data_IF_114209057004
#
_entry.id   IF_114209057004
#
_cell.length_a   1.000
_cell.length_b   1.000
_cell.length_c   1.000
_cell.angle_alpha   90.00
_cell.angle_beta   90.00
_cell.angle_gamma   90.00
#
_symmetry.space_group_name_H-M   'P 1'
#
loop_
_entity.id
_entity.type
_entity.pdbx_description
1 polymer ?
#
# COMPACT_ATOMS: atom_id res chain seq x y z
N UNK A 1 -21.06 22.13 33.59
CA UNK A 1 -20.74 21.58 32.00
C UNK A 1 -19.89 20.26 32.31
N UNK A 2 -20.55 19.26 32.20
CA UNK A 2 -19.51 18.26 32.20
C UNK A 2 -18.64 17.62 30.76
N UNK A 3 -17.07 17.83 30.59
CA UNK A 3 -16.78 17.81 29.57
C UNK A 3 -17.28 16.16 28.67
N UNK A 4 -17.17 16.21 27.68
CA UNK A 4 -18.25 14.99 26.76
C UNK A 4 -16.79 14.08 27.84
N UNK A 5 -17.16 12.35 27.75
CA UNK A 5 -16.77 11.14 27.95
C UNK A 5 -15.62 11.42 27.18
N UNK A 6 -14.54 11.46 27.15
CA UNK A 6 -13.63 11.23 25.97
C UNK A 6 -13.89 9.89 25.40
N UNK A 7 -14.14 9.52 23.90
CA UNK A 7 -14.65 8.49 23.36
C UNK A 7 -13.84 7.51 23.90
N UNK A 8 -14.10 6.29 23.39
CA UNK A 8 -13.49 5.24 23.93
C UNK A 8 -12.28 4.52 22.99
N UNK A 9 -11.19 4.11 23.06
CA UNK A 9 -10.64 3.65 22.04
C UNK A 9 -11.39 3.09 20.25
N UNK A 10 -10.50 3.76 19.69
CA UNK A 10 -10.85 2.67 18.35
C UNK A 10 -10.36 1.55 18.13
N UNK A 11 -10.85 0.53 18.04
CA UNK A 11 -10.54 -1.03 18.06
C UNK A 11 -10.03 -1.87 16.60
N UNK A 12 -9.02 -2.07 16.08
CA UNK A 12 -8.97 -2.36 14.84
C UNK A 12 -7.97 -4.06 14.73
N UNK A 13 -8.64 -4.37 13.84
CA UNK A 13 -8.03 -5.94 13.25
C UNK A 13 -7.37 -5.55 12.54
N UNK A 14 -6.06 -5.96 12.70
CA UNK A 14 -4.82 -6.71 11.15
C UNK A 14 -5.05 -7.54 10.81
N UNK A 15 -5.50 -7.50 9.15
CA UNK A 15 -5.17 -9.04 8.58
C UNK A 15 -4.09 -8.86 7.86
N UNK A 16 -2.65 -9.49 8.07
CA UNK A 16 -1.52 -9.72 7.46
C UNK A 16 -0.62 -9.21 8.77
N UNK A 17 0.51 -10.00 8.83
CA UNK A 17 1.03 -10.06 9.97
C UNK A 17 2.95 -9.59 9.44
N UNK A 18 2.85 -9.53 8.21
CA UNK A 18 4.61 -9.30 7.23
C UNK A 18 4.71 -7.90 8.07
N UNK A 19 6.23 -7.64 7.39
CA UNK A 19 7.09 -6.22 7.41
C UNK A 19 5.65 -5.23 8.20
N UNK A 20 5.38 -4.60 7.07
CA UNK A 20 4.24 -4.22 7.41
C UNK A 20 3.09 -4.01 8.16
N UNK A 21 2.15 -5.13 8.50
CA UNK A 21 1.49 -5.48 9.88
C UNK A 21 2.30 -5.51 11.20
N UNK A 22 3.49 -6.00 11.04
CA UNK A 22 4.28 -6.08 12.16
C UNK A 22 4.45 -4.18 12.29
N UNK A 23 5.27 -3.72 11.70
CA UNK A 23 5.77 -2.40 11.77
C UNK A 23 3.84 -1.19 12.07
N UNK A 24 3.31 -1.56 11.84
CA UNK A 24 1.58 -1.10 12.33
C UNK A 24 1.69 -1.08 13.71
N UNK A 25 1.76 -2.57 13.94
CA UNK A 25 1.78 -2.94 15.61
C UNK A 25 2.48 -2.06 16.71
N UNK A 26 3.54 -2.34 15.78
CA UNK A 26 4.73 -1.38 16.62
C UNK A 26 4.85 0.05 16.75
N UNK A 27 4.50 0.60 15.31
CA UNK A 27 4.22 2.24 15.19
C UNK A 27 3.52 2.85 16.20
N UNK A 28 1.95 2.33 16.58
CA UNK A 28 1.17 2.23 17.25
C UNK A 28 1.09 2.30 18.65
N UNK A 29 2.10 1.04 19.24
CA UNK A 29 2.45 1.40 20.67
C UNK A 29 3.42 2.38 20.77
N UNK A 30 4.53 2.88 20.21
CA UNK A 30 5.81 3.46 20.22
C UNK A 30 5.30 5.12 19.99
N UNK A 31 4.31 5.18 19.45
CA UNK A 31 3.77 6.67 19.23
C UNK A 31 2.36 6.89 19.63
N UNK A 32 1.84 5.87 20.67
CA UNK A 32 0.12 5.77 21.44
C UNK A 32 -0.13 7.46 21.71
N UNK A 33 0.75 8.19 22.20
CA UNK A 33 0.25 9.35 23.00
C UNK A 33 -0.10 10.44 22.05
N UNK A 34 0.72 10.37 21.14
CA UNK A 34 0.95 11.82 19.51
C UNK A 34 -0.31 11.03 18.65
N UNK A 35 -0.13 9.91 18.63
CA UNK A 35 -1.29 9.49 17.57
C UNK A 35 -2.95 9.71 18.66
N UNK A 36 -3.35 9.31 19.55
CA UNK A 36 -3.98 9.51 20.58
C UNK A 36 -4.52 11.54 20.68
N UNK A 37 -3.43 11.71 20.98
CA UNK A 37 -3.77 13.46 20.57
C UNK A 37 -4.05 13.67 19.52
N UNK A 38 -3.84 13.25 18.30
CA UNK A 38 -4.16 13.38 17.05
C UNK A 38 -5.23 13.36 16.32
N UNK A 39 -5.82 11.58 17.31
CA UNK A 39 -7.04 11.30 16.68
C UNK A 39 -8.16 11.45 17.62
N UNK A 40 -7.85 12.31 18.74
CA UNK A 40 -9.20 12.92 19.38
C UNK A 40 -9.02 11.57 20.78
N UNK A 41 -9.01 10.09 20.19
CA UNK A 41 -9.12 8.90 20.59
C UNK A 41 -7.95 8.26 20.76
N UNK A 42 -7.77 7.02 21.83
CA UNK A 42 -6.53 5.95 21.29
C UNK A 42 -7.19 5.08 20.35
N UNK A 43 -6.09 4.02 19.64
CA UNK A 43 -6.34 3.75 18.82
C UNK A 43 -5.68 1.77 19.50
N UNK A 44 -6.25 1.16 19.44
CA UNK A 44 -6.07 -0.26 19.68
C UNK A 44 -6.37 -1.47 19.10
N UNK A 45 -5.11 -1.93 18.95
CA UNK A 45 -5.13 -3.68 17.89
C UNK A 45 -5.89 -4.07 19.31
N UNK A 46 -6.96 -4.98 18.41
CA UNK A 46 -8.02 -6.31 19.39
C UNK A 46 -7.87 -7.55 18.54
N UNK A 47 -7.67 -7.46 17.49
CA UNK A 47 -7.35 -9.08 16.86
C UNK A 47 -6.46 -8.36 15.84
N UNK A 48 -5.91 -9.47 15.41
CA UNK A 48 -4.74 -10.35 14.26
C UNK A 48 -4.66 -11.30 13.99
N UNK A 49 -4.73 -11.89 12.08
CA UNK A 49 -4.46 -12.51 11.91
C UNK A 49 -3.27 -12.90 10.58
N UNK A 50 -2.58 -13.99 10.82
CA UNK A 50 -1.89 -14.19 9.92
C UNK A 50 -1.59 -15.86 9.26
N UNK A 51 -1.05 -16.20 8.29
CA UNK A 51 -0.70 -17.39 7.62
C UNK A 51 -0.31 -18.56 9.22
N UNK A 52 1.01 -17.80 9.46
CA UNK A 52 1.60 -18.52 10.89
C UNK A 52 1.87 -17.60 11.88
N UNK A 53 1.19 -18.61 13.01
CA UNK A 53 1.39 -18.11 14.96
C UNK A 53 2.82 -18.10 15.56
N UNK A 54 3.23 -18.74 14.91
CA UNK A 54 4.70 -18.94 15.51
C UNK A 54 5.57 -18.45 15.65
N UNK A 55 5.51 -18.02 14.22
CA UNK A 55 6.60 -17.08 13.29
C UNK A 55 7.33 -15.52 14.55
N UNK A 56 8.18 -15.48 14.71
CA UNK A 56 8.82 -14.52 15.46
C UNK A 56 8.82 -13.36 14.38
N UNK A 57 7.99 -11.74 15.40
CA UNK A 57 7.89 -10.88 14.37
C UNK A 57 8.69 -9.34 15.24
N UNK A 58 9.01 -9.79 16.29
CA UNK A 58 9.62 -8.69 17.12
C UNK A 58 8.65 -7.67 17.50
N UNK A 59 7.42 -8.13 18.01
CA UNK A 59 6.12 -6.91 18.41
C UNK A 59 5.27 -8.51 19.16
N UNK A 60 4.89 -7.56 20.52
CA UNK A 60 4.09 -8.54 21.70
C UNK A 60 2.76 -8.00 21.36
N UNK A 61 2.05 -9.36 21.56
CA UNK A 61 1.01 -9.55 20.66
C UNK A 61 0.22 -10.41 22.23
N UNK A 62 0.50 -9.77 23.52
CA UNK A 62 -0.20 -9.91 24.44
C UNK A 62 -1.58 -9.59 24.65
N UNK A 63 -2.25 -10.57 24.87
CA UNK A 63 -3.74 -9.31 25.04
C UNK A 63 -4.61 -9.21 23.60
N UNK A 64 -4.03 -9.98 22.62
CA UNK A 64 -4.17 -9.43 21.35
C UNK A 64 -5.07 -11.14 20.81
N UNK A 65 -6.49 -10.39 20.03
CA UNK A 65 -7.16 -12.13 20.00
C UNK A 65 -6.74 -12.36 18.32
N UNK A 66 -6.05 -13.46 18.35
CA UNK A 66 -5.82 -14.16 17.32
C UNK A 66 -6.58 -14.83 16.70
N UNK A 67 -6.72 -14.40 15.31
CA UNK A 67 -8.12 -15.06 14.03
C UNK A 67 -7.01 -15.89 13.26
N UNK A 68 -7.78 -17.24 13.40
CA UNK A 68 -6.91 -18.20 12.03
C UNK A 68 -7.53 -17.47 10.65
N UNK A 69 -8.66 -17.14 10.34
CA UNK A 69 -9.38 -16.94 9.30
C UNK A 69 -9.36 -15.38 9.01
N UNK A 70 -8.39 -14.66 8.24
CA UNK A 70 -8.96 -13.11 8.18
C UNK A 70 -10.00 -12.56 7.98
N UNK A 71 -11.17 -13.10 7.38
CA UNK A 71 -12.26 -12.82 6.71
C UNK A 71 -13.37 -12.64 7.96
N UNK A 72 -13.30 -13.46 9.42
CA UNK A 72 -13.89 -13.25 10.45
C UNK A 72 -13.76 -11.74 11.15
N UNK A 73 -12.63 -11.18 10.97
CA UNK A 73 -12.30 -9.69 11.49
C UNK A 73 -13.21 -9.10 11.23
N UNK A 74 -13.93 -8.54 9.76
CA UNK A 74 -14.70 -8.64 9.51
C UNK A 74 -16.44 -8.93 10.55
N UNK A 75 -16.57 -9.81 11.34
CA UNK A 75 -17.94 -9.95 11.82
C UNK A 75 -17.45 -9.81 13.31
N UNK A 76 -16.21 -9.41 13.66
CA UNK A 76 -15.99 -9.27 15.37
C UNK A 76 -16.87 -7.70 15.87
N UNK A 77 -17.04 -7.93 17.05
CA UNK A 77 -17.78 -6.66 17.82
C UNK A 77 -16.88 -5.90 18.21
N UNK A 78 -15.19 -6.48 18.72
CA UNK A 78 -14.46 -5.49 19.10
C UNK A 78 -13.62 -5.31 17.93
N UNK A 79 -14.00 -5.07 16.71
CA UNK A 79 -13.21 -4.54 15.63
C UNK A 79 -13.90 -3.09 14.74
N UNK A 80 -13.54 -2.20 15.19
CA UNK A 80 -14.73 -1.25 14.62
C UNK A 80 -14.09 -0.91 13.07
N UNK A 81 -12.91 -1.07 12.85
CA UNK A 81 -11.40 -0.97 11.00
C UNK A 81 -11.07 -1.98 11.34
N UNK A 82 -11.39 -2.32 10.41
CA UNK A 82 -10.34 -3.57 9.73
C UNK A 82 -8.84 -2.92 8.86
N UNK A 83 -7.38 -3.42 9.10
CA UNK A 83 -6.77 -2.90 8.53
C UNK A 83 -5.76 -4.15 7.48
N UNK A 84 -6.26 -4.42 6.29
CA UNK A 84 -6.01 -5.03 5.32
C UNK A 84 -4.56 -4.79 4.60
N UNK A 85 -3.42 -6.22 5.03
CA UNK A 85 -2.01 -6.37 4.47
C UNK A 85 -1.55 -7.57 3.82
N UNK A 86 -2.45 -8.12 3.67
CA UNK A 86 -2.12 -9.57 3.19
C UNK A 86 -1.58 -9.37 1.78
N UNK A 87 -2.36 -8.45 0.85
CA UNK A 87 -1.73 -8.82 -0.49
C UNK A 87 -2.72 -9.30 -1.65
N UNK A 88 -2.25 -8.95 -2.76
CA UNK A 88 -3.50 -10.46 -3.73
C UNK A 88 -4.61 -9.68 -4.34
N UNK A 89 -5.03 -9.88 -5.71
CA UNK A 89 -5.61 -9.05 -6.21
C UNK A 89 -7.65 -9.19 -5.70
N UNK A 90 -7.41 -11.10 -5.26
CA UNK A 90 -8.83 -11.67 -4.75
C UNK A 90 -8.73 -12.50 -3.79
N UNK A 91 -9.36 -13.36 -3.61
CA UNK A 91 -9.26 -14.26 -2.65
C UNK A 91 -9.79 -13.80 -0.99
N UNK A 92 -9.21 -14.36 -0.01
CA UNK A 92 -9.39 -13.91 1.06
C UNK A 92 -9.35 -12.10 1.30
N UNK A 93 -8.29 -11.57 0.69
CA UNK A 93 -8.20 -10.27 0.90
C UNK A 93 -9.49 -9.26 0.00
N UNK A 94 -10.18 -9.39 -1.11
CA UNK A 94 -11.11 -9.49 -1.35
C UNK A 94 -12.45 -9.33 -0.96
N UNK A 95 -12.64 -10.72 -0.09
CA UNK A 95 -13.48 -11.40 1.03
C UNK A 95 -13.56 -10.43 1.74
N UNK A 96 -12.66 -10.46 2.85
CA UNK A 96 -12.65 -9.37 4.17
C UNK A 96 -13.32 -7.76 3.52
N UNK A 97 -12.43 -7.22 2.59
CA UNK A 97 -13.02 -5.88 1.95
C UNK A 97 -14.20 -6.09 2.02
N UNK A 98 -14.93 -6.71 1.12
CA UNK A 98 -16.53 -6.83 1.25
C UNK A 98 -17.36 -6.79 1.97
N UNK A 99 -16.57 -8.01 3.03
CA UNK A 99 -17.20 -8.34 4.56
C UNK A 99 -17.72 -7.33 5.43
N UNK A 100 -16.30 -6.46 5.53
CA UNK A 100 -15.86 -5.09 6.43
C UNK A 100 -16.73 -3.60 6.19
N UNK A 101 -17.19 -3.85 4.67
CA UNK A 101 -17.68 -2.80 4.43
C UNK A 101 -19.12 -3.33 4.42
N UNK A 102 -19.70 -4.69 3.73
CA UNK A 102 -21.15 -4.95 4.45
C UNK A 102 -21.60 -4.87 5.50
N UNK A 103 -20.74 -5.28 6.24
CA UNK A 103 -20.66 -4.96 8.15
C UNK A 103 -20.69 -3.64 8.87
N UNK A 104 -20.52 -2.52 8.09
CA UNK A 104 -20.39 -1.00 8.23
C UNK A 104 -19.34 -0.59 8.70
N UNK A 105 -17.76 -1.58 8.99
CA UNK A 105 -17.00 -1.70 9.72
C UNK A 105 -16.01 -0.72 8.50
N UNK A 106 -15.05 0.53 9.22
CA UNK A 106 -14.16 1.11 8.26
C UNK A 106 -12.86 0.32 7.81
N UNK A 107 -12.34 0.33 6.22
CA UNK A 107 -11.67 -0.52 5.64
C UNK A 107 -10.05 -0.25 5.29
N UNK A 108 -9.12 -0.22 5.60
CA UNK A 108 -7.83 0.36 5.43
C UNK A 108 -6.95 -0.53 5.01
N UNK A 109 -6.32 -0.30 3.81
CA UNK A 109 -5.43 -1.56 2.96
C UNK A 109 -4.49 -0.82 2.12
N UNK A 110 -3.28 -1.33 1.97
CA UNK A 110 -2.04 -1.48 1.34
C UNK A 110 -2.09 -2.29 -0.08
N UNK A 111 -3.11 -2.54 -0.42
CA UNK A 111 -2.82 -3.57 -1.39
C UNK A 111 -3.43 -2.74 -2.26
N UNK A 112 -2.26 -2.49 -3.26
CA UNK A 112 -2.58 -2.13 -4.67
C UNK A 112 -3.32 -2.36 -6.05
N UNK A 113 -3.32 -3.96 -5.69
CA UNK A 113 -3.21 -5.58 -6.79
C UNK A 113 -5.09 -5.17 -6.81
N UNK A 114 -5.41 -5.37 -5.67
CA UNK A 114 -7.26 -5.68 -5.00
C UNK A 114 -8.07 -3.94 -5.71
N UNK A 115 -7.07 -2.89 -5.29
CA UNK A 115 -7.94 -1.61 -5.89
C UNK A 115 -7.73 -1.18 -7.08
N UNK A 116 -6.83 -2.09 -7.80
CA UNK A 116 -6.42 -1.55 -9.61
C UNK A 116 -7.89 -2.50 -10.47
N UNK A 117 -8.12 -3.68 -8.98
CA UNK A 117 -9.40 -4.40 -10.04
C UNK A 117 -10.91 -3.86 -9.71
N UNK A 118 -10.32 -4.13 -8.53
CA UNK A 118 -11.86 -4.13 -7.82
C UNK A 118 -11.98 -2.86 -6.77
N UNK A 119 -11.07 -1.93 -7.07
CA UNK A 119 -11.47 -0.58 -6.27
C UNK A 119 -12.91 0.17 -6.42
N UNK A 120 -13.35 0.64 -7.80
CA UNK A 120 -14.77 0.92 -7.61
C UNK A 120 -15.83 0.90 -7.45
N UNK A 121 -16.18 -0.68 -7.25
CA UNK A 121 -16.60 -1.39 -6.67
C UNK A 121 -16.69 -1.36 -5.42
N UNK A 122 -15.79 -1.08 -4.46
CA UNK A 122 -15.07 -1.41 -3.24
C UNK A 122 -15.61 0.01 -2.61
N UNK A 123 -15.30 0.77 -3.66
CA UNK A 123 -15.64 2.44 -3.14
C UNK A 123 -17.41 2.50 -3.71
N UNK A 124 -17.64 2.33 -4.21
CA UNK A 124 -19.24 2.23 -4.08
C UNK A 124 -20.19 1.78 -3.19
N UNK A 125 -19.52 0.28 -2.99
CA UNK A 125 -20.34 -0.30 -1.95
C UNK A 125 -20.05 0.85 -0.26
N UNK A 126 -18.53 1.13 -0.38
CA UNK A 126 -18.63 1.73 1.01
C UNK A 126 -19.42 2.97 0.45
N UNK A 127 -19.29 3.79 -0.15
CA UNK A 127 -20.01 4.93 0.08
C UNK A 127 -21.91 5.02 0.19
N UNK A 128 -22.27 3.38 -0.53
CA UNK A 128 -23.43 2.92 0.10
C UNK A 128 -24.02 2.47 1.26
N UNK A 129 -22.76 2.26 2.14
CA UNK A 129 -22.66 1.58 3.45
C UNK A 129 -22.68 3.15 4.24
N UNK A 130 -21.83 4.02 3.72
CA UNK A 130 -21.36 5.13 4.29
C UNK A 130 -20.23 4.83 5.52
N UNK A 131 -19.39 4.33 5.29
CA UNK A 131 -17.92 3.53 5.89
C UNK A 131 -16.89 4.23 5.12
N UNK A 132 -16.19 4.28 6.13
CA UNK A 132 -14.71 4.78 4.98
C UNK A 132 -13.72 3.42 4.47
N UNK A 133 -13.01 3.78 2.98
CA UNK A 133 -12.25 3.26 2.11
C UNK A 133 -11.02 4.36 2.14
N UNK A 134 -10.18 3.42 3.08
CA UNK A 134 -8.58 4.10 3.24
C UNK A 134 -7.28 3.22 2.54
N UNK A 135 -6.78 3.97 1.66
CA UNK A 135 -6.00 3.66 0.52
C UNK A 135 -4.59 4.00 0.67
N UNK A 136 -4.49 4.88 1.28
CA UNK A 136 -2.90 5.71 1.06
C UNK A 136 -1.08 5.04 1.22
N UNK A 137 -1.29 3.85 1.68
CA UNK A 137 -0.45 2.77 1.71
C UNK A 137 -0.62 1.87 0.32
N UNK A 138 -1.51 2.24 -0.48
CA UNK A 138 -1.33 1.13 -1.56
C UNK A 138 -0.37 1.85 -2.71
N UNK A 139 0.02 3.26 -2.60
CA UNK A 139 0.85 4.13 -3.21
C UNK A 139 1.60 4.88 -2.80
N UNK A 140 2.90 4.71 -3.52
CA UNK A 140 4.30 5.55 -3.23
C UNK A 140 4.47 5.56 -1.56
N UNK A 141 4.06 4.51 -1.06
CA UNK A 141 4.03 4.19 0.56
C UNK A 141 4.32 4.83 1.41
N UNK A 142 4.94 5.82 2.22
CA UNK A 142 4.81 6.51 2.94
C UNK A 142 5.01 7.87 2.46
N UNK A 143 4.76 8.28 1.17
CA UNK A 143 4.61 10.03 0.60
C UNK A 143 3.11 10.19 0.61
N UNK A 144 2.23 11.17 1.11
CA UNK A 144 0.89 11.09 1.21
C UNK A 144 0.03 11.88 0.11
N UNK A 145 0.38 11.01 -0.85
CA UNK A 145 -0.01 11.50 -2.59
C UNK A 145 -1.12 11.36 -2.65
N UNK A 146 -2.03 10.37 -2.09
CA UNK A 146 -3.21 10.39 -2.40
C UNK A 146 -4.48 11.64 -1.52
N UNK A 147 -3.51 11.46 -0.24
CA UNK A 147 -3.74 13.00 0.43
C UNK A 147 -3.76 14.19 0.09
N UNK A 148 -2.80 14.58 -0.46
CA UNK A 148 -2.11 15.56 -1.19
C UNK A 148 -3.22 15.92 -2.99
N UNK A 149 -3.79 14.74 -3.46
CA UNK A 149 -4.02 14.70 -4.41
C UNK A 149 -5.78 15.01 -4.28
N UNK A 150 -6.16 14.17 -3.18
CA UNK A 150 -7.91 14.47 -2.92
C UNK A 150 -8.17 15.33 -1.89
N UNK A 151 -7.39 15.96 -1.12
CA UNK A 151 -7.91 16.95 -0.39
C UNK A 151 -6.99 18.21 -0.39
N UNK A 152 -5.01 18.31 -0.37
CA UNK A 152 -4.47 19.39 -0.66
C UNK A 152 -4.98 20.42 -2.08
N UNK A 153 -5.14 19.14 -3.15
CA UNK A 153 -5.09 19.67 -4.85
C UNK A 153 -6.79 19.81 -5.06
N UNK A 154 -7.42 19.82 -3.85
CA UNK A 154 -8.89 19.44 -4.43
C UNK A 154 -9.46 20.71 -5.59
N UNK A 155 -9.15 22.00 -5.11
CA UNK A 155 -9.49 23.47 -5.91
C UNK A 155 -8.66 23.31 -7.23
N UNK A 156 -7.22 22.36 -7.53
CA UNK A 156 -6.68 22.39 -8.94
C UNK A 156 -6.67 21.91 -9.60
N UNK A 157 -6.70 22.19 -11.16
CA UNK A 157 -6.92 21.69 -12.22
C UNK A 157 -5.61 20.70 -12.41
N UNK A 158 -5.35 19.47 -12.22
CA UNK A 158 -4.76 18.66 -12.82
C UNK A 158 -4.26 18.41 -13.93
N UNK A 159 -2.96 19.10 -14.38
CA UNK A 159 -2.44 18.41 -16.20
C UNK A 159 -2.12 17.26 -16.36
N UNK A 160 -1.54 17.10 -15.32
CA UNK A 160 -0.15 15.85 -15.42
C UNK A 160 0.43 15.44 -14.19
N UNK A 161 0.52 13.98 -13.69
CA UNK A 161 0.68 13.01 -12.71
C UNK A 161 2.15 12.12 -13.33
N UNK A 162 3.07 12.30 -12.82
CA UNK A 162 4.38 11.65 -13.29
C UNK A 162 5.48 11.53 -12.00
N UNK A 163 6.26 10.22 -11.92
CA UNK A 163 6.97 10.03 -11.04
C UNK A 163 7.20 8.47 -10.77
N UNK A 164 8.79 8.20 -9.97
CA UNK A 164 9.39 7.33 -9.83
C UNK A 164 8.58 6.56 -8.70
N UNK A 165 7.51 5.31 -9.24
CA UNK A 165 6.82 4.76 -8.07
C UNK A 165 6.89 3.28 -8.14
N UNK A 166 8.33 3.08 -8.04
CA UNK A 166 8.83 1.54 -8.35
C UNK A 166 10.70 1.46 -7.81
N UNK A 167 10.99 1.38 -6.43
CA UNK A 167 12.26 1.08 -5.84
C UNK A 167 12.95 0.25 -5.88
N UNK A 168 12.84 -0.84 -6.92
CA UNK A 168 13.35 -1.88 -7.26
C UNK A 168 14.01 -1.13 -8.24
N UNK A 169 13.16 -1.31 -9.57
CA UNK A 169 13.76 -0.61 -10.89
C UNK A 169 14.06 0.78 -10.33
N UNK A 170 13.80 1.75 -9.72
CA UNK A 170 15.03 2.62 -9.07
C UNK A 170 16.44 2.42 -8.68
N UNK A 171 16.17 1.70 -7.94
CA UNK A 171 17.75 0.80 -7.64
C UNK A 171 18.33 0.50 -8.63
N UNK A 172 17.88 -0.92 -9.62
CA UNK A 172 18.56 -1.60 -10.65
C UNK A 172 18.96 -0.10 -11.31
N UNK A 173 18.60 0.99 -11.69
CA UNK A 173 18.71 2.11 -12.91
C UNK A 173 20.13 2.58 -12.03
N UNK A 174 20.03 2.96 -10.87
CA UNK A 174 20.80 3.91 -10.26
C UNK A 174 21.87 3.23 -9.86
N UNK A 175 21.84 2.07 -9.95
CA UNK A 175 23.38 1.44 -9.49
C UNK A 175 24.33 0.99 -11.04
N UNK A 176 23.17 0.27 -12.15
CA UNK A 176 23.76 0.60 -13.15
C UNK A 176 24.23 1.59 -13.84
N UNK A 177 23.75 2.87 -13.81
CA UNK A 177 24.58 4.13 -13.89
C UNK A 177 25.86 4.39 -13.05
N UNK A 178 25.74 4.62 -11.87
CA UNK A 178 26.67 4.41 -10.65
C UNK A 178 27.87 3.71 -10.55
N UNK A 179 27.82 2.58 -10.72
CA UNK A 179 28.49 1.63 -10.45
C UNK A 179 28.61 0.84 -12.28
N UNK A 180 28.68 1.28 -13.19
CA UNK A 180 29.00 0.77 -14.36
C UNK A 180 28.47 -0.88 -15.08
N UNK A 181 27.42 -1.44 -14.47
CA UNK A 181 27.06 -2.77 -14.30
C UNK A 181 26.10 -3.09 -15.08
N UNK A 182 25.86 -3.83 -15.85
CA UNK A 182 25.07 -4.42 -16.11
C UNK A 182 23.38 -4.75 -15.45
N UNK A 183 22.47 -5.35 -16.67
CA UNK A 183 21.18 -5.39 -15.73
C UNK A 183 21.00 -6.39 -14.89
N UNK A 184 21.88 -7.69 -15.50
CA UNK A 184 21.74 -8.70 -15.15
C UNK A 184 22.37 -8.95 -13.57
N UNK A 185 23.76 -8.32 -13.52
CA UNK A 185 24.96 -8.32 -12.72
C UNK A 185 23.84 -7.68 -11.28
N UNK A 186 23.38 -6.50 -11.51
CA UNK A 186 22.76 -5.56 -10.41
C UNK A 186 21.81 -6.61 -9.90
N UNK A 187 20.78 -6.63 -10.93
CA UNK A 187 19.39 -7.68 -10.33
C UNK A 187 19.93 -8.57 -9.16
N UNK A 188 20.86 -9.51 -9.82
CA UNK A 188 21.43 -10.44 -9.11
C UNK A 188 21.61 -10.16 -7.73
N UNK A 189 22.67 -8.94 -7.53
CA UNK A 189 22.91 -8.24 -6.53
C UNK A 189 21.79 -8.07 -5.51
N UNK A 190 20.89 -7.05 -6.31
CA UNK A 190 19.82 -6.48 -5.64
C UNK A 190 18.65 -7.93 -5.38
N UNK A 191 18.87 -9.04 -5.81
CA UNK A 191 18.00 -10.56 -4.95
C UNK A 191 18.78 -10.93 -3.74
N UNK A 192 20.06 -10.88 -3.63
CA UNK A 192 20.95 -11.37 -2.71
C UNK A 192 21.20 -10.37 -1.81
N UNK A 193 20.71 -9.51 -1.71
CA UNK A 193 20.67 -8.14 -0.73
C UNK A 193 18.97 -8.12 -0.34
N UNK A 194 18.26 -9.36 -1.08
CA UNK A 194 16.68 -8.47 -0.23
C UNK A 194 15.65 -7.22 -1.10
N UNK A 195 16.65 -6.56 -2.21
CA UNK A 195 16.18 -5.92 -2.74
C UNK A 195 14.80 -6.09 -4.11
N UNK A 196 15.14 -7.64 -4.49
CA UNK A 196 14.05 -8.08 -5.39
C UNK A 196 13.69 -9.57 -4.77
N UNK A 197 12.93 -9.95 -5.47
CA UNK A 197 12.30 -10.93 -5.18
C UNK A 197 12.76 -12.17 -5.81
N UNK A 198 13.00 -13.29 -6.31
CA UNK A 198 13.02 -14.52 -6.79
C UNK A 198 12.62 -14.10 -8.44
N UNK A 199 11.13 -13.76 -8.79
CA UNK A 199 10.30 -13.51 -9.37
C UNK A 199 10.57 -11.96 -9.49
N UNK A 200 11.21 -11.31 -10.24
CA UNK A 200 11.11 -9.59 -10.33
C UNK A 200 10.23 -9.53 -10.92
N UNK A 201 9.66 -10.12 -11.87
CA UNK A 201 8.52 -10.06 -13.24
C UNK A 201 8.16 -8.65 -12.69
N UNK A 202 7.24 -8.28 -11.20
CA UNK A 202 6.05 -7.90 -11.56
C UNK A 202 6.79 -6.33 -10.93
N UNK A 203 8.01 -5.95 -10.73
CA UNK A 203 8.76 -4.83 -10.78
C UNK A 203 9.35 -4.30 -11.71
N UNK A 204 10.49 -5.27 -12.44
CA UNK A 204 11.27 -4.71 -13.62
C UNK A 204 10.11 -5.10 -14.85
N UNK A 205 9.30 -5.79 -15.30
CA UNK A 205 8.46 -5.46 -16.18
C UNK A 205 7.69 -4.61 -16.41
N UNK A 206 7.27 -3.51 -14.96
CA UNK A 206 6.36 -2.20 -14.93
C UNK A 206 5.08 -2.02 -14.53
N UNK A 207 4.98 -3.93 -13.94
CA UNK A 207 3.49 -3.76 -13.40
C UNK A 207 2.92 -3.36 -12.35
N UNK A 208 4.01 -3.28 -11.29
CA UNK A 208 4.14 -2.34 -9.87
C UNK A 208 3.29 -1.36 -10.57
N UNK A 209 4.33 0.04 -11.00
CA UNK A 209 4.27 0.64 -11.60
C UNK A 209 2.92 1.81 -12.03
N UNK A 210 2.76 0.48 -13.08
CA UNK A 210 1.17 0.62 -13.65
C UNK A 210 0.14 0.21 -13.20
N UNK A 211 0.02 -0.69 -11.61
CA UNK A 211 -1.10 -0.36 -10.62
C UNK A 211 -0.91 0.77 -9.69
N UNK A 212 0.12 1.66 -9.97
CA UNK A 212 0.09 2.76 -8.75
C UNK A 212 -0.20 3.70 -9.54
N UNK A 213 -0.17 4.34 -10.96
CA UNK A 213 -0.28 4.78 -11.91
C UNK A 213 -1.47 5.00 -12.08
N UNK A 214 -2.58 3.97 -12.12
CA UNK A 214 -3.72 3.75 -12.68
C UNK A 214 -4.77 4.45 -11.49
N UNK A 215 -4.63 3.72 -10.33
CA UNK A 215 -5.12 4.53 -9.21
C UNK A 215 -4.33 5.88 -9.37
N UNK A 216 -3.27 6.44 -9.26
CA UNK A 216 -3.16 8.04 -9.08
C UNK A 216 -3.68 8.58 -10.27
N UNK A 217 -4.03 8.25 -11.74
CA UNK A 217 -4.83 8.66 -12.59
C UNK A 217 -6.19 8.79 -12.21
N UNK A 218 -6.87 7.72 -11.87
CA UNK A 218 -8.12 7.51 -11.21
C UNK A 218 -8.60 8.55 -10.54
N UNK A 219 -7.14 8.86 -9.32
CA UNK A 219 -7.79 10.36 -8.22
C UNK A 219 -7.89 11.66 -8.81
N UNK A 220 -6.57 11.70 -9.52
CA UNK A 220 -6.09 12.90 -9.83
C UNK A 220 -7.26 13.17 -11.13
N UNK A 221 -7.64 12.62 -12.27
CA UNK A 221 -8.12 13.33 -12.98
C UNK A 221 -10.50 12.96 -12.63
N UNK A 222 -10.34 12.12 -11.53
CA UNK A 222 -11.99 11.68 -11.53
C UNK A 222 -12.23 10.82 -12.31
N UNK A 223 -11.43 10.05 -12.58
CA UNK A 223 -11.82 8.99 -13.72
C UNK A 223 -12.17 7.49 -13.43
N UNK A 224 -12.35 6.49 -13.89
CA UNK A 224 -12.36 5.15 -13.32
C UNK A 224 -11.43 4.64 -13.76
N UNK A 225 -10.46 3.55 -12.67
CA UNK A 225 -9.42 3.08 -12.87
C UNK A 225 -9.44 1.74 -14.13
N UNK A 226 -8.54 2.11 -15.15
CA UNK A 226 -8.19 1.31 -16.26
C UNK A 226 -6.85 0.85 -16.49
N UNK A 227 -6.66 -0.16 -15.63
CA UNK A 227 -5.19 -0.56 -15.73
C UNK A 227 -4.77 -1.28 -17.09
N UNK A 228 -6.15 -1.71 -17.99
CA UNK A 228 -5.38 -2.49 -19.06
C UNK A 228 -4.94 -1.37 -20.13
N UNK A 229 -5.60 -0.53 -20.06
CA UNK A 229 -5.15 0.85 -20.34
C UNK A 229 -3.55 1.50 -19.98
N UNK A 230 -3.24 1.04 -19.44
CA UNK A 230 -2.13 2.07 -19.29
C UNK A 230 -0.72 1.17 -19.80
N UNK A 231 -0.02 1.63 -20.94
CA UNK A 231 0.91 1.29 -21.72
C UNK A 231 1.89 0.91 -20.99
N UNK A 232 2.47 -0.24 -20.95
CA UNK A 232 3.71 -0.47 -19.82
C UNK A 232 4.66 -1.66 -20.55
N UNK A 233 5.65 -0.54 -20.26
CA UNK A 233 7.26 -1.46 -20.67
C UNK A 233 8.36 -1.63 -19.63
N UNK A 234 8.98 -2.24 -19.16
CA UNK A 234 9.47 -2.70 -18.51
C UNK A 234 10.77 -2.25 -18.41
N UNK A 235 12.21 -1.96 -17.79
CA UNK A 235 13.44 -2.11 -17.47
C UNK A 235 14.54 -3.12 -18.03
N UNK A 236 14.25 -3.86 -18.07
CA UNK A 236 15.04 -5.26 -18.45
C UNK A 236 15.76 -5.20 -20.00
N UNK A 237 15.44 -4.57 -20.82
CA UNK A 237 15.87 -3.95 -22.46
C UNK A 237 16.81 -3.15 -21.97
N UNK A 238 17.35 -2.15 -20.92
CA UNK A 238 17.89 -0.99 -20.69
C UNK A 238 19.55 -1.44 -21.01
N UNK A 239 20.33 -0.85 -21.46
CA UNK A 239 21.54 -1.52 -21.51
C UNK A 239 22.53 -0.08 -20.94
N UNK A 240 23.63 -0.78 -20.73
CA UNK A 240 25.02 0.58 -20.07
C UNK A 240 25.04 1.82 -21.53
N UNK A 241 24.91 1.27 -23.07
CA UNK A 241 25.29 2.23 -23.81
C UNK A 241 23.97 2.84 -24.17
N UNK A 242 22.76 2.83 -23.66
CA UNK A 242 21.46 3.44 -23.19
C UNK A 242 21.97 4.94 -22.44
N UNK A 243 21.98 4.38 -21.53
CA UNK A 243 22.55 4.94 -20.16
C UNK A 243 23.27 6.45 -20.67
N UNK A 244 24.76 5.75 -21.46
CA UNK A 244 25.68 6.27 -22.08
C UNK A 244 25.46 7.20 -22.99
N UNK A 245 24.39 6.65 -23.88
CA UNK A 245 23.95 8.01 -24.74
C UNK A 245 23.10 9.01 -23.87
N UNK A 246 22.15 8.43 -23.06
CA UNK A 246 21.21 9.75 -22.48
C UNK A 246 22.06 10.46 -21.91
N UNK A 247 23.75 9.82 -21.14
CA UNK A 247 24.10 10.57 -20.15
C UNK A 247 24.83 11.89 -21.32
N UNK A 248 25.43 10.91 -22.48
CA UNK A 248 25.85 12.18 -23.38
C UNK A 248 24.93 13.64 -23.91
N UNK A 249 23.20 13.34 -24.11
CA UNK A 249 21.98 14.41 -24.56
C UNK A 249 21.92 14.53 -23.22
N UNK A 250 23.08 14.46 -21.46
CA UNK A 250 22.35 15.49 -20.91
C UNK A 250 20.90 15.03 -19.70
N UNK A 251 20.45 13.65 -20.21
CA UNK A 251 19.60 12.79 -19.46
C UNK A 251 19.72 11.87 -18.28
N UNK A 252 19.06 11.33 -17.79
CA UNK A 252 18.50 9.94 -17.31
C UNK A 252 17.60 9.15 -17.57
N UNK A 253 17.92 7.71 -17.11
CA UNK A 253 17.13 6.28 -17.66
C UNK A 253 16.20 6.18 -16.61
N UNK A 254 15.35 6.66 -16.34
CA UNK A 254 14.38 5.94 -15.32
C UNK A 254 12.29 5.68 -15.73
N UNK A 255 11.96 4.22 -14.67
CA UNK A 255 10.80 4.11 -14.80
C UNK A 255 10.11 5.35 -14.40
N UNK A 256 9.55 6.01 -15.50
CA UNK A 256 8.53 7.02 -15.12
C UNK A 256 6.74 6.78 -15.23
#
# INVERSE_FOLDING_TARGET
MSLPLSPGPLRIGIAGLGNVGAGVVKLLAHNADLIARRANRPITVTAVSARDRSRGRGIDLGGIAWVDDATELAQRPDVDVVVELIGGSDGPALTLARRSIAAGKAFVTANKAMLAHHGLDLAQAAEAQGTALKYEAAVAGGIPVIKGLREGMAANRTLRVYGLLNGTCNYILSRMEAERLDFATVLADAQAAGYAEADPSFDVDGIDTAHKLSILAALAFGARIDFAAVATHGIRAVGLTDIDQAAALGFRIKLV
#
